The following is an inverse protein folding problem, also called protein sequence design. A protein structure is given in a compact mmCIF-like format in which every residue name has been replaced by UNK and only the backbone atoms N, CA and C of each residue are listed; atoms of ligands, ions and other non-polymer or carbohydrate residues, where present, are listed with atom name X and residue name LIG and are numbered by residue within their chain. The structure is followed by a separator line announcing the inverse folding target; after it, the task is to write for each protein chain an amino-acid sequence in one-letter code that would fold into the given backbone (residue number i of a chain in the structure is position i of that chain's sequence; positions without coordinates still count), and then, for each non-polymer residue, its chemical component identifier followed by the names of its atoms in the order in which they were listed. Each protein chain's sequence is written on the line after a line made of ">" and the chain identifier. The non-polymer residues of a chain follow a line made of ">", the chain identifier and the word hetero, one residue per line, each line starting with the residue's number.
data_IF_419953871779
#
_entry.id   IF_419953871779
#
_cell.length_a   1.000
_cell.length_b   1.000
_cell.length_c   1.000
_cell.angle_alpha   90.00
_cell.angle_beta   90.00
_cell.angle_gamma   90.00
#
_symmetry.space_group_name_H-M   'P 1'
#
loop_
_entity.id
_entity.type
_entity.pdbx_description
1 polymer ?
#
# COMPACT_ATOMS: atom_id res chain seq x y z
N UNK A 1 -7.10 -65.42 -36.61
CA UNK A 1 -7.78 -64.73 -35.26
C UNK A 1 -6.70 -64.29 -34.85
N UNK A 2 -6.34 -62.88 -34.94
CA UNK A 2 -5.79 -61.77 -34.50
C UNK A 2 -6.11 -61.46 -32.66
N UNK A 3 -5.17 -61.03 -32.70
CA UNK A 3 -4.41 -61.21 -31.15
C UNK A 3 -4.06 -59.23 -31.08
N UNK A 4 -4.96 -58.09 -30.78
CA UNK A 4 -4.22 -57.03 -30.70
C UNK A 4 -4.84 -56.61 -29.50
N UNK A 5 -4.39 -56.46 -28.33
CA UNK A 5 -3.30 -55.12 -28.09
C UNK A 5 -4.29 -53.78 -27.25
N UNK A 6 -4.46 -54.13 -25.90
CA UNK A 6 -4.88 -53.06 -25.18
C UNK A 6 -4.84 -51.52 -25.28
N UNK A 7 -5.34 -50.48 -25.30
CA UNK A 7 -4.17 -49.10 -25.33
C UNK A 7 -4.53 -48.65 -23.41
N UNK A 8 -3.28 -48.58 -23.55
CA UNK A 8 -3.37 -48.02 -22.00
C UNK A 8 -3.80 -46.63 -21.79
N UNK A 9 -3.71 -45.96 -20.47
CA UNK A 9 -3.73 -44.45 -19.79
C UNK A 9 -3.39 -43.22 -21.23
N UNK A 10 -4.33 -42.67 -20.69
CA UNK A 10 -4.12 -41.00 -20.92
C UNK A 10 -4.96 -40.65 -19.68
N UNK A 11 -4.60 -40.48 -18.51
CA UNK A 11 -4.60 -39.35 -17.64
C UNK A 11 -4.78 -38.17 -18.20
N UNK A 12 -6.17 -37.95 -18.46
CA UNK A 12 -6.25 -36.17 -18.70
C UNK A 12 -5.33 -35.46 -17.26
N UNK A 13 -4.08 -34.90 -17.40
CA UNK A 13 -3.52 -33.85 -16.66
C UNK A 13 -4.24 -32.78 -16.40
N UNK A 14 -5.39 -32.82 -15.30
CA UNK A 14 -5.58 -31.65 -15.11
C UNK A 14 -4.54 -30.39 -14.63
N UNK A 15 -4.73 -29.30 -15.81
CA UNK A 15 -3.60 -28.35 -15.22
C UNK A 15 -4.44 -27.63 -14.88
N UNK A 16 -4.13 -27.98 -13.32
CA UNK A 16 -4.94 -26.69 -12.33
C UNK A 16 -4.40 -25.52 -12.61
N UNK A 17 -5.24 -24.70 -13.03
CA UNK A 17 -4.91 -23.56 -13.65
C UNK A 17 -4.99 -22.98 -11.94
N UNK A 18 -3.44 -22.53 -11.73
CA UNK A 18 -3.16 -22.09 -10.57
C UNK A 18 -3.85 -20.94 -10.03
N UNK A 19 -4.91 -20.64 -9.30
CA UNK A 19 -5.83 -19.60 -9.04
C UNK A 19 -4.88 -18.71 -8.81
N UNK A 20 -4.59 -17.64 -9.57
CA UNK A 20 -3.41 -16.79 -9.13
C UNK A 20 -4.08 -15.92 -7.80
N UNK A 21 -3.18 -16.21 -6.99
CA UNK A 21 -3.66 -15.83 -5.62
C UNK A 21 -4.01 -14.22 -5.47
N UNK A 22 -4.80 -14.02 -5.07
CA UNK A 22 -5.53 -12.66 -4.85
C UNK A 22 -4.63 -11.89 -4.76
N UNK A 23 -4.51 -10.79 -5.45
CA UNK A 23 -3.27 -9.63 -4.91
C UNK A 23 -3.62 -9.23 -3.50
N UNK A 24 -2.63 -9.78 -2.71
CA UNK A 24 -2.55 -8.96 -1.21
C UNK A 24 -2.76 -7.30 -1.30
N UNK A 25 -3.43 -7.22 -0.98
CA UNK A 25 -3.77 -5.37 -1.01
C UNK A 25 -2.43 -5.13 0.42
N UNK A 26 -1.44 -4.91 -0.42
CA UNK A 26 -0.73 -4.11 0.76
C UNK A 26 0.06 -3.29 0.09
N UNK A 27 1.01 -2.30 0.84
CA UNK A 27 1.66 -1.02 0.71
C UNK A 27 2.88 -1.28 0.01
N UNK A 28 3.45 -2.31 -0.25
CA UNK A 28 4.60 -2.68 -1.44
C UNK A 28 4.96 -1.53 -2.33
N UNK A 29 4.16 -1.32 -3.46
CA UNK A 29 4.27 -0.06 -4.08
C UNK A 29 4.70 1.19 -3.58
N UNK A 30 4.03 1.99 -2.54
CA UNK A 30 4.01 2.53 -1.93
C UNK A 30 5.11 2.82 -1.03
N UNK A 31 5.91 2.15 -0.51
CA UNK A 31 6.86 1.68 0.18
C UNK A 31 8.00 2.30 -0.84
N UNK A 32 8.38 1.22 -2.01
CA UNK A 32 9.10 1.19 -3.23
C UNK A 32 9.03 3.12 -3.71
N UNK A 33 7.93 3.67 -3.92
CA UNK A 33 7.59 4.90 -4.30
C UNK A 33 8.41 5.30 -3.50
N UNK A 34 8.36 5.46 -1.76
CA UNK A 34 9.06 6.42 -1.38
C UNK A 34 10.51 6.21 -0.72
N UNK A 35 10.76 5.04 -0.54
CA UNK A 35 12.03 4.67 -1.10
C UNK A 35 12.79 5.11 -2.18
N UNK A 36 12.37 5.44 -3.53
CA UNK A 36 12.93 6.05 -4.21
C UNK A 36 12.66 7.45 -4.31
N UNK A 37 12.11 8.62 -3.70
CA UNK A 37 12.18 9.52 -3.28
C UNK A 37 12.84 10.02 -2.52
N UNK A 38 13.62 9.26 -1.11
CA UNK A 38 14.49 9.58 0.03
C UNK A 38 15.43 9.38 -0.92
N UNK A 39 16.22 7.85 -1.13
CA UNK A 39 17.24 7.52 -1.46
C UNK A 39 17.27 7.03 -2.74
N UNK A 40 17.35 7.50 -4.39
CA UNK A 40 17.37 7.02 -5.38
C UNK A 40 18.90 5.80 -5.43
N UNK A 41 18.71 4.94 -6.46
CA UNK A 41 19.57 4.08 -6.89
C UNK A 41 19.74 2.66 -5.61
N UNK A 42 18.61 2.76 -4.54
CA UNK A 42 18.91 1.87 -3.03
C UNK A 42 17.88 0.94 -3.67
N UNK A 43 18.16 -0.58 -3.69
CA UNK A 43 17.26 -1.53 -3.76
C UNK A 43 16.77 -2.01 -2.32
N UNK A 44 15.65 -2.34 -2.24
CA UNK A 44 15.03 -3.34 -1.02
C UNK A 44 15.10 -5.08 -1.08
N UNK A 45 15.50 -5.68 -0.02
CA UNK A 45 15.15 -7.04 -0.25
C UNK A 45 13.57 -7.65 0.07
N UNK A 46 13.13 -8.43 -0.25
CA UNK A 46 11.92 -9.53 0.07
C UNK A 46 11.20 -9.50 1.14
N UNK A 47 12.71 -10.02 1.88
CA UNK A 47 12.07 -9.63 3.60
C UNK A 47 12.06 -8.35 4.18
N UNK A 48 12.76 -7.18 3.93
CA UNK A 48 12.61 -6.16 4.35
C UNK A 48 11.33 -5.44 4.02
N UNK A 49 10.99 -6.02 2.75
CA UNK A 49 9.88 -5.51 2.13
C UNK A 49 8.77 -5.84 3.06
N UNK A 50 8.84 -7.46 3.62
CA UNK A 50 7.41 -8.27 3.87
C UNK A 50 7.25 -7.13 5.58
N UNK A 51 8.87 -7.19 6.20
CA UNK A 51 8.42 -6.56 7.80
C UNK A 51 7.92 -5.13 7.27
N UNK A 52 8.40 -3.96 6.53
CA UNK A 52 7.82 -2.63 6.68
C UNK A 52 6.59 -2.62 6.31
N UNK A 53 6.15 -3.51 5.12
CA UNK A 53 4.30 -3.66 4.95
C UNK A 53 3.83 -4.16 6.15
N UNK A 54 4.18 -5.32 7.02
CA UNK A 54 3.56 -5.39 8.30
C UNK A 54 3.54 -4.21 8.95
N UNK A 55 4.48 -3.84 9.23
CA UNK A 55 4.52 -2.65 10.54
C UNK A 55 3.90 -1.45 10.14
N UNK A 56 3.32 -1.14 8.50
CA UNK A 56 2.64 -0.21 8.07
C UNK A 56 1.54 -0.55 8.35
N UNK A 57 0.87 -2.10 8.38
CA UNK A 57 -0.27 -2.52 8.91
C UNK A 57 -0.37 -2.27 10.41
N UNK A 58 0.64 -2.64 11.06
CA UNK A 58 -0.15 -2.69 12.51
C UNK A 58 0.08 -1.00 12.83
N UNK A 59 0.64 0.08 12.10
CA UNK A 59 0.82 1.25 12.81
C UNK A 59 -0.74 1.82 12.25
N UNK A 60 -1.08 1.16 10.67
CA UNK A 60 -2.14 2.06 10.23
C UNK A 60 -3.91 1.20 11.01
N UNK A 61 -3.68 -0.01 11.74
CA UNK A 61 -4.46 -0.48 12.63
C UNK A 61 -4.76 0.54 13.88
N UNK A 62 -3.80 0.38 14.42
CA UNK A 62 -3.63 0.96 16.07
C UNK A 62 -4.32 2.60 15.92
N UNK A 63 -3.89 3.35 14.40
CA UNK A 63 -4.26 5.10 14.23
C UNK A 63 -5.85 4.73 14.03
N UNK A 64 -6.50 3.86 13.27
CA UNK A 64 -7.48 3.78 12.92
C UNK A 64 -8.29 3.10 14.26
N UNK A 65 -7.83 2.53 14.76
CA UNK A 65 -8.79 1.74 16.08
C UNK A 65 -8.50 3.07 17.21
N UNK A 66 -7.90 3.93 17.44
CA UNK A 66 -7.85 4.99 18.44
C UNK A 66 -8.45 5.98 17.73
N UNK A 67 -8.77 5.97 16.27
CA UNK A 67 -9.13 7.25 16.04
C UNK A 67 -11.07 7.11 16.10
N UNK A 68 -11.56 5.84 15.65
CA UNK A 68 -12.53 5.24 16.71
C UNK A 68 -12.99 5.15 17.85
N UNK A 69 -12.42 5.31 18.96
CA UNK A 69 -12.47 5.37 20.31
C UNK A 69 -13.16 6.75 20.52
N UNK A 70 -11.76 8.18 19.53
CA UNK A 70 -12.36 8.63 19.90
C UNK A 70 -13.26 9.82 19.24
N UNK A 71 -14.18 8.58 18.10
CA UNK A 71 -14.92 9.27 17.47
C UNK A 71 -16.35 9.13 18.08
N UNK A 72 -15.90 7.61 18.70
CA UNK A 72 -17.03 6.76 19.79
C UNK A 72 -17.70 8.02 21.09
N UNK A 73 -16.31 7.88 21.82
CA UNK A 73 -16.29 9.07 22.58
C UNK A 73 -17.10 10.57 22.73
N UNK A 74 -17.09 11.04 21.56
CA UNK A 74 -17.88 12.41 21.35
C UNK A 74 -19.31 11.72 20.28
N UNK A 75 -19.92 10.26 20.23
CA UNK A 75 -20.68 10.37 19.16
C UNK A 75 -21.15 10.91 18.34
N UNK A 76 -19.90 10.60 17.82
CA UNK A 76 -19.91 11.24 15.76
C UNK A 76 -20.20 9.96 15.20
N UNK A 77 -20.72 9.85 14.12
CA UNK A 77 -20.51 8.66 13.12
C UNK A 77 -19.81 8.77 11.93
N UNK A 78 -18.86 10.05 11.71
CA UNK A 78 -18.02 10.48 10.85
C UNK A 78 -16.64 10.54 11.68
N UNK A 79 -15.45 9.66 11.30
CA UNK A 79 -14.02 9.96 11.32
C UNK A 79 -14.16 10.88 10.98
N UNK A 80 -13.03 12.34 11.19
CA UNK A 80 -13.14 13.43 10.72
C UNK A 80 -11.78 13.37 10.57
N UNK A 81 -10.61 14.33 9.81
CA UNK A 81 -9.38 14.44 9.95
C UNK A 81 -8.31 14.99 11.20
N UNK A 82 -9.45 15.87 11.65
CA UNK A 82 -9.24 16.58 13.45
C UNK A 82 -9.21 14.92 13.77
N UNK A 83 -9.95 14.44 13.82
CA UNK A 83 -9.51 12.60 15.01
C UNK A 83 -8.71 12.11 14.59
N UNK A 84 -8.88 11.74 13.54
CA UNK A 84 -7.42 11.12 12.81
C UNK A 84 -5.76 11.67 14.01
N UNK A 85 -5.52 13.35 13.83
CA UNK A 85 -4.62 13.82 14.00
C UNK A 85 -4.96 13.81 15.21
N UNK A 86 -5.61 13.50 15.96
CA UNK A 86 -5.81 13.43 17.93
C UNK A 86 -5.08 11.92 17.99
N UNK A 87 -5.56 11.23 17.11
CA UNK A 87 -5.31 9.75 17.21
C UNK A 87 -3.43 10.12 17.08
N UNK A 88 -3.26 10.34 16.08
CA UNK A 88 -1.75 10.34 15.70
C UNK A 88 -1.11 11.04 16.92
N UNK A 89 -1.38 11.94 17.66
CA UNK A 89 -1.04 12.35 18.85
C UNK A 89 -0.79 11.52 19.93
N UNK A 90 -1.67 10.94 20.21
CA UNK A 90 -1.60 9.78 21.10
C UNK A 90 -0.85 8.69 21.01
N UNK A 91 -0.30 8.35 19.91
CA UNK A 91 0.34 6.94 19.16
C UNK A 91 1.54 7.60 19.12
N UNK A 92 2.23 9.06 18.54
CA UNK A 92 3.54 9.03 18.38
C UNK A 92 3.86 10.60 19.69
N UNK A 93 5.21 10.38 20.28
CA UNK A 93 5.75 11.76 21.00
C UNK A 93 6.74 12.18 19.95
N UNK A 94 7.62 13.66 20.50
CA UNK A 94 8.54 14.23 19.97
C UNK A 94 8.67 14.57 18.54
N UNK A 95 10.25 14.69 18.19
CA UNK A 95 9.88 14.57 16.61
C UNK A 95 9.12 14.62 15.97
N UNK A 96 8.51 13.13 15.74
CA UNK A 96 8.31 11.96 14.67
C UNK A 96 6.45 12.22 14.75
N UNK A 97 6.14 12.85 16.03
CA UNK A 97 5.28 13.99 16.32
C UNK A 97 4.94 15.15 15.06
N UNK A 98 5.85 15.98 15.30
CA UNK A 98 5.81 17.17 14.85
C UNK A 98 6.40 17.15 13.24
N UNK A 99 6.87 16.23 12.46
CA UNK A 99 6.83 15.54 11.55
C UNK A 99 5.33 15.49 10.56
N UNK A 100 4.93 14.03 11.92
CA UNK A 100 3.59 13.57 11.42
C UNK A 100 2.54 14.41 11.56
N UNK A 101 2.42 15.88 11.92
CA UNK A 101 1.44 17.12 11.75
C UNK A 101 1.90 17.97 10.33
N UNK A 102 2.85 17.92 10.63
CA UNK A 102 3.48 18.86 9.03
C UNK A 102 3.23 18.35 7.67
N UNK A 103 3.41 16.76 7.74
CA UNK A 103 2.80 15.64 6.61
C UNK A 103 1.92 15.82 6.26
N UNK A 104 0.77 15.94 7.41
CA UNK A 104 -0.94 15.55 7.25
C UNK A 104 -1.56 16.92 6.83
N UNK A 105 -0.72 18.30 7.25
CA UNK A 105 -1.38 18.84 6.67
C UNK A 105 -1.13 19.87 5.13
N UNK A 106 -0.05 18.94 5.17
CA UNK A 106 0.70 19.50 3.74
C UNK A 106 -0.40 18.25 2.85
N UNK A 107 -0.63 17.00 3.28
CA UNK A 107 -1.71 16.26 2.40
C UNK A 107 -3.01 17.11 2.12
N UNK A 108 -3.59 16.82 2.80
CA UNK A 108 -4.73 17.67 3.05
C UNK A 108 -4.95 18.92 1.82
N UNK A 109 -4.01 20.05 2.26
CA UNK A 109 -3.28 21.27 1.44
C UNK A 109 -3.73 20.99 -0.03
N UNK A 110 -2.36 19.61 -0.27
CA UNK A 110 -2.55 19.16 -1.79
C UNK A 110 -3.86 18.63 -2.08
N UNK A 111 -4.83 18.14 -1.08
CA UNK A 111 -5.93 17.49 -1.78
C UNK A 111 -6.99 18.17 -2.25
N UNK A 112 -6.79 19.35 -1.36
CA UNK A 112 -8.09 20.78 -1.20
C UNK A 112 -7.60 21.73 -2.85
N UNK A 113 -6.40 21.06 -2.58
CA UNK A 113 -6.09 22.43 -4.27
C UNK A 113 -6.09 21.15 -5.51
N UNK A 114 -6.73 20.10 -5.38
CA UNK A 114 -6.51 19.46 -6.64
C UNK A 114 -5.57 18.88 -7.51
N UNK A 115 -5.55 18.30 -8.40
CA UNK A 115 -4.17 17.22 -8.78
C UNK A 115 -3.42 18.83 -9.41
N UNK A 116 -1.97 18.82 -8.69
CA UNK A 116 -0.63 19.53 -9.44
C UNK A 116 -0.41 18.37 -10.08
N UNK A 117 -0.63 19.02 -11.64
CA UNK A 117 -0.06 18.46 -12.53
C UNK A 117 1.54 18.97 -12.94
N UNK A 118 2.34 18.17 -12.20
CA UNK A 118 3.53 18.28 -12.81
C UNK A 118 4.17 18.09 -14.28
N UNK A 119 3.81 19.20 -15.06
CA UNK A 119 4.25 19.30 -16.60
C UNK A 119 5.38 18.71 -16.38
N UNK A 120 5.65 17.43 -16.64
CA UNK A 120 6.76 16.53 -17.34
C UNK A 120 6.72 17.15 -19.04
N UNK A 121 8.28 17.44 -18.93
CA UNK A 121 8.84 18.29 -20.23
C UNK A 121 8.74 17.42 -21.48
N UNK A 122 7.67 17.49 -22.46
CA UNK A 122 8.11 16.65 -23.76
C UNK A 122 9.36 16.59 -23.98
N UNK A 123 9.90 15.19 -23.49
CA UNK A 123 11.00 15.15 -24.71
C UNK A 123 10.42 15.02 -26.22
N UNK A 124 10.28 15.92 -27.22
CA UNK A 124 10.43 16.18 -28.96
C UNK A 124 11.09 14.74 -29.38
N UNK A 125 10.34 13.23 -29.71
CA UNK A 125 10.74 11.80 -30.18
C UNK A 125 10.95 12.51 -31.65
N UNK A 126 11.98 13.00 -31.83
CA UNK A 126 12.73 13.14 -33.48
C UNK A 126 12.10 11.47 -34.21
N UNK A 127 11.24 12.27 -35.04
CA UNK A 127 11.01 10.86 -36.35
C UNK A 127 12.21 10.77 -37.16
N UNK A 128 12.84 9.80 -37.35
CA UNK A 128 13.69 9.32 -38.43
C UNK A 128 12.56 8.08 -38.92
#
# INVERSE_FOLDING_TARGET
>A
MAKTKSPGKKSRGTIQRVRKKPKSQGYRLYILRLLKKIRPGVNISNTAMNTLNDMTKTLISRLNYEAAVLTDARRIATIREKDVLAAAKLLMKGDLLAHSIMECRKATANYDQGPVVEKGGKKKRKKK
#
